data_IF_997331187318
#
_entry.id   IF_997331187318
#
_cell.length_a   1.000
_cell.length_b   1.000
_cell.length_c   1.000
_cell.angle_alpha   90.00
_cell.angle_beta   90.00
_cell.angle_gamma   90.00
#
_symmetry.space_group_name_H-M   'P 1'
#
loop_
_entity.id
_entity.type
_entity.pdbx_description
1 polymer ?
#
# COMPACT_ATOMS: atom_id res chain seq x y z
N UNK A 1 63.06 20.69 -37.31
CA UNK A 1 64.14 19.50 -37.03
C UNK A 1 64.04 18.71 -35.81
N UNK A 2 63.59 17.48 -36.03
CA UNK A 2 63.57 16.06 -36.44
C UNK A 2 65.04 16.30 -35.42
N UNK A 3 64.95 14.68 -34.91
CA UNK A 3 64.33 13.53 -34.27
C UNK A 3 65.58 12.55 -33.50
N UNK A 4 64.16 11.84 -33.28
CA UNK A 4 64.79 10.59 -32.11
C UNK A 4 64.20 9.81 -30.74
N UNK A 5 63.38 9.73 -30.69
CA UNK A 5 63.12 8.08 -30.58
C UNK A 5 64.13 7.39 -29.95
N UNK A 6 63.88 6.74 -28.54
CA UNK A 6 64.62 5.14 -28.23
C UNK A 6 63.21 4.52 -27.47
N UNK A 7 62.64 3.21 -27.69
CA UNK A 7 61.70 2.44 -27.76
C UNK A 7 62.56 1.59 -26.65
N UNK A 8 61.99 1.16 -25.75
CA UNK A 8 63.44 0.04 -24.92
C UNK A 8 61.46 -1.42 -25.28
N UNK A 9 62.28 -2.46 -25.28
CA UNK A 9 61.31 -3.42 -25.75
C UNK A 9 60.66 -4.02 -24.51
N UNK A 10 59.03 -4.78 -25.09
CA UNK A 10 58.65 -5.33 -24.67
C UNK A 10 59.27 -7.04 -23.72
N UNK A 11 59.36 -7.07 -22.13
CA UNK A 11 59.67 -8.45 -22.38
C UNK A 11 58.26 -9.30 -21.67
N UNK A 12 57.55 -10.13 -21.85
CA UNK A 12 56.52 -11.12 -21.65
C UNK A 12 56.91 -11.50 -20.45
N UNK A 13 56.57 -11.39 -19.47
CA UNK A 13 56.54 -12.45 -18.05
C UNK A 13 55.41 -12.72 -17.93
N UNK A 14 54.80 -13.68 -18.04
CA UNK A 14 53.57 -14.41 -17.34
C UNK A 14 53.09 -14.39 -16.39
N UNK A 15 51.94 -13.84 -16.35
CA UNK A 15 51.06 -13.66 -14.27
C UNK A 15 51.59 -14.92 -13.41
N UNK A 16 52.02 -14.82 -12.35
CA UNK A 16 51.60 -15.76 -11.68
C UNK A 16 50.70 -16.29 -11.28
N UNK A 17 50.39 -17.95 -11.72
CA UNK A 17 49.29 -18.11 -10.98
C UNK A 17 49.41 -18.70 -9.84
N UNK A 18 48.68 -17.50 -8.78
CA UNK A 18 48.28 -17.63 -7.56
C UNK A 18 46.41 -17.87 -7.32
N UNK A 19 46.77 -18.79 -7.26
CA UNK A 19 45.22 -19.21 -6.17
C UNK A 19 44.05 -17.98 -6.58
N UNK A 20 42.81 -18.24 -7.14
CA UNK A 20 41.91 -17.18 -6.57
C UNK A 20 41.13 -18.59 -6.13
N UNK A 21 41.11 -18.74 -4.90
CA UNK A 21 40.14 -19.16 -3.73
C UNK A 21 38.75 -18.95 -4.43
N UNK A 22 37.78 -19.90 -4.27
CA UNK A 22 36.42 -19.54 -4.38
C UNK A 22 35.36 -19.15 -3.50
N UNK A 23 35.25 -17.22 -3.96
CA UNK A 23 34.49 -16.62 -2.78
C UNK A 23 33.00 -16.98 -3.26
N UNK A 24 32.94 -18.37 -2.82
CA UNK A 24 31.96 -19.51 -2.93
C UNK A 24 31.03 -18.67 -1.34
N UNK A 25 29.98 -17.83 -1.78
CA UNK A 25 28.51 -17.94 -0.59
C UNK A 25 28.89 -18.08 0.64
N UNK A 26 29.26 -16.79 1.02
CA UNK A 26 29.21 -17.00 2.68
C UNK A 26 28.15 -14.85 2.48
N UNK A 27 27.65 -14.97 2.00
CA UNK A 27 26.31 -13.39 1.66
C UNK A 27 25.12 -13.94 2.00
N UNK A 28 24.36 -15.21 1.44
CA UNK A 28 23.18 -15.84 1.87
C UNK A 28 22.68 -15.55 3.10
N UNK A 29 24.04 -16.64 4.02
CA UNK A 29 23.68 -16.35 5.66
C UNK A 29 23.08 -15.34 6.93
N UNK A 30 23.83 -14.18 6.19
CA UNK A 30 24.08 -12.66 6.84
C UNK A 30 23.26 -12.25 6.75
N UNK A 31 22.51 -12.58 5.30
CA UNK A 31 21.03 -11.53 4.85
C UNK A 31 19.81 -12.33 5.60
N UNK A 32 20.02 -13.84 5.84
CA UNK A 32 18.70 -14.60 6.72
C UNK A 32 18.45 -14.47 7.95
N UNK A 33 20.04 -13.91 8.82
CA UNK A 33 20.03 -13.90 9.91
C UNK A 33 19.09 -11.74 10.16
N UNK A 34 19.44 -11.20 9.44
CA UNK A 34 19.24 -10.15 9.78
C UNK A 34 17.64 -9.46 9.34
N UNK A 35 17.30 -10.71 8.46
CA UNK A 35 15.81 -10.43 8.31
C UNK A 35 15.19 -11.03 9.56
N UNK A 36 15.28 -12.07 9.84
CA UNK A 36 15.06 -12.83 11.43
C UNK A 36 14.99 -12.28 12.70
N UNK A 37 16.30 -11.07 12.66
CA UNK A 37 16.43 -10.22 13.64
C UNK A 37 15.45 -9.05 13.42
N UNK A 38 15.41 -8.58 12.78
CA UNK A 38 14.18 -7.57 12.21
C UNK A 38 12.76 -7.97 12.20
N UNK A 39 12.15 -9.09 12.08
CA UNK A 39 11.01 -9.77 12.48
C UNK A 39 10.90 -9.75 13.63
N UNK A 40 11.83 -10.14 14.62
CA UNK A 40 11.69 -10.65 15.78
C UNK A 40 11.81 -9.26 16.45
N UNK A 41 12.04 -8.11 16.19
CA UNK A 41 11.70 -6.71 17.02
C UNK A 41 10.57 -6.22 16.63
N UNK A 42 9.84 -6.43 15.17
CA UNK A 42 8.41 -6.42 14.87
C UNK A 42 7.25 -7.12 15.87
N UNK A 43 8.01 -8.33 16.00
CA UNK A 43 7.18 -8.97 16.73
C UNK A 43 7.30 -8.92 18.42
N UNK A 44 8.48 -8.07 18.82
CA UNK A 44 8.77 -7.88 19.99
C UNK A 44 8.01 -6.36 20.44
N UNK A 45 7.81 -6.05 19.34
CA UNK A 45 6.98 -4.44 19.66
C UNK A 45 5.51 -5.03 19.52
N UNK A 46 4.80 -5.75 19.12
CA UNK A 46 3.65 -6.06 19.05
C UNK A 46 3.55 -6.67 20.27
N UNK A 47 4.24 -7.79 20.72
CA UNK A 47 4.00 -8.47 22.14
C UNK A 47 4.46 -7.59 23.25
N UNK A 48 4.93 -6.10 23.20
CA UNK A 48 5.20 -5.45 24.14
C UNK A 48 3.88 -4.69 24.54
N UNK A 49 3.33 -4.57 23.34
CA UNK A 49 2.26 -3.47 23.02
C UNK A 49 1.16 -4.50 23.55
N UNK A 50 0.37 -5.49 23.63
CA UNK A 50 -0.31 -6.80 24.50
C UNK A 50 -0.25 -6.91 25.37
N UNK A 51 1.14 -7.24 25.96
CA UNK A 51 1.61 -7.53 27.41
C UNK A 51 1.57 -6.18 28.56
N UNK A 52 1.77 -4.68 27.57
CA UNK A 52 1.59 -3.72 28.88
C UNK A 52 -0.34 -3.40 28.68
N UNK A 53 -1.11 -4.24 27.54
CA UNK A 53 -2.40 -3.94 27.91
C UNK A 53 -3.03 -5.47 28.88
N UNK A 54 -2.35 -6.61 28.36
CA UNK A 54 -2.78 -7.33 29.14
C UNK A 54 -2.48 -7.13 31.12
N UNK A 55 -0.89 -6.51 30.93
CA UNK A 55 -0.70 -6.07 32.64
C UNK A 55 -1.63 -5.31 33.61
N UNK A 56 -2.21 -4.04 32.61
CA UNK A 56 -3.17 -2.90 32.82
C UNK A 56 -4.88 -3.85 33.22
N UNK A 57 -5.21 -4.58 32.31
CA UNK A 57 -6.01 -5.61 32.74
C UNK A 57 -6.07 -6.09 33.94
N UNK A 58 -4.96 -6.79 34.15
CA UNK A 58 -4.22 -7.77 34.94
C UNK A 58 -4.36 -6.66 36.96
N UNK A 59 -4.09 -5.89 36.78
CA UNK A 59 -4.23 -4.59 37.84
C UNK A 59 -5.47 -4.32 38.00
N UNK A 60 -6.54 -4.48 37.41
CA UNK A 60 -7.98 -4.13 37.81
C UNK A 60 -8.42 -3.12 37.07
N UNK A 61 -7.45 -2.48 36.43
CA UNK A 61 -8.10 -1.10 35.85
C UNK A 61 -8.92 -0.76 34.82
N UNK A 62 -9.29 -2.47 34.17
CA UNK A 62 -10.22 -2.59 32.97
C UNK A 62 -11.28 -3.17 32.99
N UNK A 63 -12.53 -2.49 32.81
CA UNK A 63 -13.80 -3.24 32.95
C UNK A 63 -13.60 -4.47 31.63
N UNK A 64 -13.44 -6.04 31.69
CA UNK A 64 -13.94 -6.66 30.69
C UNK A 64 -14.37 -7.08 29.94
N UNK A 65 -16.04 -6.34 29.92
CA UNK A 65 -16.75 -6.27 29.17
C UNK A 65 -16.64 -4.99 28.16
N UNK A 66 -16.27 -4.17 28.21
CA UNK A 66 -15.69 -2.69 27.91
C UNK A 66 -14.41 -3.19 26.80
N UNK A 67 -13.17 -3.29 27.25
CA UNK A 67 -11.96 -3.31 27.20
C UNK A 67 -11.49 -5.23 27.35
N UNK A 68 -12.20 -5.64 26.54
CA UNK A 68 -11.08 -7.61 26.69
C UNK A 68 -9.83 -7.08 26.30
N UNK A 69 -9.05 -8.10 27.22
CA UNK A 69 -7.62 -8.40 26.78
C UNK A 69 -7.68 -9.25 25.69
N UNK A 70 -6.28 -9.13 25.17
CA UNK A 70 -6.00 -9.85 23.69
C UNK A 70 -6.17 -11.62 24.06
N UNK A 71 -6.29 -12.20 25.05
CA UNK A 71 -6.26 -13.46 25.84
C UNK A 71 -7.77 -14.15 25.21
N UNK A 72 -8.70 -13.31 25.61
CA UNK A 72 -9.96 -13.70 25.83
C UNK A 72 -10.76 -13.61 24.40
N UNK A 73 -10.23 -12.24 23.55
CA UNK A 73 -10.60 -12.34 22.50
C UNK A 73 -10.76 -13.45 21.18
N UNK A 74 -9.21 -13.43 21.87
CA UNK A 74 -8.12 -14.38 20.99
C UNK A 74 -8.35 -15.74 20.51
N UNK A 75 -9.30 -16.16 22.34
CA UNK A 75 -9.87 -17.33 22.73
C UNK A 75 -10.41 -18.27 21.57
N UNK A 76 -11.69 -17.64 21.77
CA UNK A 76 -13.42 -17.70 21.34
C UNK A 76 -13.04 -17.11 20.18
N UNK A 77 -11.68 -17.69 19.09
CA UNK A 77 -11.74 -17.75 17.76
C UNK A 77 -13.02 -18.52 16.81
N UNK A 78 -13.24 -19.14 16.68
CA UNK A 78 -14.05 -20.05 16.23
C UNK A 78 -15.30 -19.34 16.11
N UNK A 79 -15.66 -19.39 18.23
CA UNK A 79 -17.17 -18.10 18.59
C UNK A 79 -17.63 -17.49 17.02
N UNK A 80 -16.70 -16.44 17.50
CA UNK A 80 -16.19 -15.45 16.62
C UNK A 80 -16.43 -14.98 15.30
N UNK A 81 -15.71 -16.33 14.33
CA UNK A 81 -15.40 -16.35 12.90
C UNK A 81 -16.54 -17.03 12.42
N UNK A 82 -18.04 -17.19 13.49
CA UNK A 82 -18.90 -17.61 13.01
C UNK A 82 -19.99 -16.12 12.64
N UNK A 83 -19.98 -15.26 13.15
CA UNK A 83 -20.23 -13.92 12.79
C UNK A 83 -19.72 -13.07 11.29
N UNK A 84 -18.42 -13.54 10.81
CA UNK A 84 -18.34 -13.91 9.27
C UNK A 84 -18.91 -15.06 8.49
N UNK A 85 -19.52 -15.11 8.94
CA UNK A 85 -20.78 -16.39 8.02
C UNK A 85 -21.41 -14.98 7.38
N UNK A 86 -21.14 -15.27 5.24
CA UNK A 86 -22.35 -13.94 5.09
C UNK A 86 -23.58 -14.45 5.37
N UNK A 87 -24.27 -13.24 5.12
CA UNK A 87 -25.60 -13.31 5.93
C UNK A 87 -26.22 -12.71 4.41
N UNK A 88 -26.13 -13.99 3.97
CA UNK A 88 -26.22 -13.53 2.20
C UNK A 88 -28.04 -13.54 1.91
N UNK A 89 -28.38 -12.45 1.88
CA UNK A 89 -29.68 -12.33 1.46
C UNK A 89 -30.79 -13.03 2.38
N UNK A 90 -31.47 -13.04 3.37
CA UNK A 90 -32.64 -13.18 4.39
C UNK A 90 -32.76 -14.98 4.09
N UNK A 91 -32.01 -15.85 4.47
CA UNK A 91 -32.31 -17.18 4.27
C UNK A 91 -30.87 -18.35 3.52
N UNK A 92 -30.27 -17.97 3.03
CA UNK A 92 -29.35 -19.16 2.38
C UNK A 92 -28.06 -18.70 3.75
N UNK A 93 -28.13 -19.60 4.81
CA UNK A 93 -26.99 -19.99 5.44
C UNK A 93 -26.36 -21.21 4.55
N UNK A 94 -24.93 -20.53 3.71
CA UNK A 94 -24.36 -21.21 2.87
C UNK A 94 -23.60 -22.36 4.29
N UNK A 95 -23.31 -24.28 3.71
CA UNK A 95 -22.66 -24.67 4.94
C UNK A 95 -20.92 -24.78 4.79
N UNK A 96 -20.60 -23.24 4.92
CA UNK A 96 -19.38 -23.28 4.57
C UNK A 96 -18.96 -23.09 6.45
N UNK A 97 -17.16 -24.13 6.83
CA UNK A 97 -16.83 -23.72 7.59
C UNK A 97 -16.56 -21.96 7.45
N UNK A 98 -16.59 -22.28 9.04
CA UNK A 98 -16.54 -20.35 9.43
C UNK A 98 -15.41 -19.56 9.22
N UNK A 99 -14.19 -20.48 8.88
CA UNK A 99 -12.55 -20.25 8.00
C UNK A 99 -12.76 -19.81 6.87
N UNK A 100 -13.65 -20.46 5.82
CA UNK A 100 -13.87 -19.56 4.20
C UNK A 100 -14.86 -18.73 4.11
N UNK A 101 -16.11 -18.51 5.47
CA UNK A 101 -16.87 -17.11 5.58
C UNK A 101 -15.40 -16.04 6.28
N UNK A 102 -14.83 -16.27 6.69
CA UNK A 102 -14.15 -15.18 7.32
C UNK A 102 -12.56 -14.36 5.84
N UNK A 103 -12.59 -15.87 5.30
CA UNK A 103 -11.80 -15.37 4.34
C UNK A 103 -12.55 -14.58 3.21
N UNK A 104 -13.47 -15.59 2.46
CA UNK A 104 -14.34 -14.69 1.52
C UNK A 104 -14.92 -13.55 2.15
N UNK A 105 -14.71 -13.25 3.55
CA UNK A 105 -15.17 -11.54 3.37
C UNK A 105 -13.93 -10.60 3.19
N UNK A 106 -12.73 -11.17 3.94
CA UNK A 106 -11.81 -10.32 3.75
C UNK A 106 -11.57 -10.04 2.33
N UNK A 107 -11.49 -11.06 1.44
CA UNK A 107 -11.30 -10.67 -0.06
C UNK A 107 -12.56 -10.19 -0.96
N UNK A 108 -13.61 -10.01 -0.13
CA UNK A 108 -14.53 -9.35 -0.69
C UNK A 108 -14.18 -7.54 -0.22
N UNK A 109 -13.34 -7.18 0.96
CA UNK A 109 -13.02 -5.73 1.29
C UNK A 109 -11.92 -5.69 0.69
N UNK A 110 -11.10 -6.17 0.30
CA UNK A 110 -9.90 -6.54 -0.89
C UNK A 110 -10.36 -6.39 -1.73
N UNK A 111 -11.00 -7.35 -2.37
CA UNK A 111 -11.53 -6.61 -3.77
C UNK A 111 -11.92 -5.13 -4.44
N UNK A 112 -12.79 -4.48 -2.94
CA UNK A 112 -13.19 -3.74 -3.59
C UNK A 112 -12.05 -2.49 -3.53
N UNK A 113 -11.60 -2.36 -2.13
CA UNK A 113 -10.25 -1.62 -2.37
C UNK A 113 -9.33 -1.35 -3.29
N UNK A 114 -8.68 -2.92 -3.84
CA UNK A 114 -8.02 -3.23 -5.14
C UNK A 114 -8.63 -2.20 -6.72
N UNK A 115 -10.41 -2.81 -6.49
CA UNK A 115 -10.63 -2.14 -8.09
C UNK A 115 -10.73 -0.26 -7.74
N UNK A 116 -10.94 0.27 -6.35
CA UNK A 116 -10.78 1.96 -6.54
C UNK A 116 -9.50 2.26 -6.00
N UNK A 117 -8.87 1.81 -6.05
CA UNK A 117 -7.20 1.96 -5.80
C UNK A 117 -6.67 1.83 -7.66
N UNK A 118 -7.21 0.51 -8.44
CA UNK A 118 -6.70 0.76 -9.59
C UNK A 118 -7.28 1.87 -10.28
N UNK A 119 -8.65 1.74 -10.44
CA UNK A 119 -9.21 3.08 -11.13
C UNK A 119 -8.32 4.37 -10.46
N UNK A 120 -8.58 4.26 -8.96
CA UNK A 120 -8.32 5.75 -9.17
C UNK A 120 -6.77 6.19 -9.50
N UNK A 121 -5.35 4.84 -9.01
CA UNK A 121 -4.67 5.17 -10.10
C UNK A 121 -4.29 5.46 -11.27
N UNK A 122 -5.29 4.55 -12.05
CA UNK A 122 -4.79 4.83 -13.52
C UNK A 122 -5.53 6.50 -13.94
N UNK A 123 -6.73 6.90 -13.34
CA UNK A 123 -7.96 7.74 -14.11
C UNK A 123 -6.97 9.00 -13.24
N UNK A 124 -6.22 9.21 -11.78
CA UNK A 124 -5.65 9.74 -11.33
C UNK A 124 -4.15 10.12 -12.24
N UNK A 125 -3.19 9.59 -12.67
CA UNK A 125 -2.63 9.14 -13.41
C UNK A 125 -2.88 10.13 -14.79
N UNK A 126 -3.89 9.53 -15.45
CA UNK A 126 -4.13 10.46 -16.84
C UNK A 126 -4.74 11.86 -16.90
N UNK A 127 -5.86 12.63 -15.41
CA UNK A 127 -5.75 13.41 -15.08
C UNK A 127 -4.66 14.22 -15.24
N UNK A 128 -4.00 13.65 -14.17
CA UNK A 128 -2.68 14.82 -13.53
C UNK A 128 -1.15 15.04 -15.01
N UNK A 129 -1.74 13.37 -16.51
CA UNK A 129 -0.79 13.75 -17.14
C UNK A 129 -1.56 15.34 -18.12
N UNK A 130 -3.06 14.93 -18.31
CA UNK A 130 -3.38 15.84 -18.78
C UNK A 130 -3.41 17.35 -19.19
N UNK A 131 -3.52 17.46 -17.53
CA UNK A 131 -3.06 19.14 -16.70
C UNK A 131 -2.19 19.25 -17.17
N UNK A 132 -0.60 18.45 -17.06
CA UNK A 132 0.90 19.03 -17.40
C UNK A 132 0.79 19.05 -18.70
N UNK A 133 0.22 18.42 -19.83
CA UNK A 133 0.51 18.36 -21.11
C UNK A 133 -0.24 19.41 -21.92
N UNK A 134 -2.02 19.39 -21.26
CA UNK A 134 -2.32 20.48 -22.03
C UNK A 134 -3.07 21.99 -20.92
N UNK A 135 -2.72 22.58 -21.36
CA UNK A 135 -2.76 23.88 -20.64
C UNK A 135 -3.75 24.65 -20.79
N UNK A 136 -4.92 24.42 -21.41
CA UNK A 136 -6.38 25.03 -21.26
C UNK A 136 -7.21 24.08 -20.39
N UNK A 137 -6.85 21.96 -20.35
CA UNK A 137 -7.08 21.88 -19.58
C UNK A 137 -6.65 21.62 -17.88
N UNK A 138 -5.51 22.20 -17.63
CA UNK A 138 -4.52 22.74 -16.39
C UNK A 138 -5.81 24.33 -15.97
N UNK A 139 -5.76 24.73 -16.82
CA UNK A 139 -6.70 25.93 -16.21
C UNK A 139 -7.55 25.64 -16.08
N UNK A 140 -8.57 24.53 -16.54
CA UNK A 140 -10.06 24.63 -16.08
C UNK A 140 -10.55 23.26 -14.94
N UNK A 141 -9.50 22.60 -14.34
CA UNK A 141 -9.52 21.66 -14.07
C UNK A 141 -8.66 21.18 -12.70
N UNK A 142 -7.27 22.15 -12.63
CA UNK A 142 -6.85 22.26 -11.67
C UNK A 142 -7.50 23.21 -10.26
N UNK A 143 -8.14 24.27 -10.90
CA UNK A 143 -9.04 25.00 -9.46
C UNK A 143 -9.80 23.86 -9.17
N UNK A 144 -10.49 22.78 -9.56
CA UNK A 144 -11.19 22.15 -9.28
C UNK A 144 -11.43 21.42 -8.78
N UNK A 145 -9.95 20.44 -8.84
CA UNK A 145 -9.20 19.72 -8.45
C UNK A 145 -8.84 20.09 -6.79
N UNK A 146 -8.16 21.09 -6.80
CA UNK A 146 -7.54 21.74 -5.67
C UNK A 146 -8.67 22.43 -4.49
N UNK A 147 -10.18 22.74 -5.29
CA UNK A 147 -11.19 23.18 -4.41
C UNK A 147 -12.07 21.63 -4.20
N UNK A 148 -12.16 20.28 -4.43
CA UNK A 148 -12.73 19.18 -4.20
C UNK A 148 -11.79 18.24 -2.99
N UNK A 149 -10.33 18.15 -3.44
CA UNK A 149 -8.98 17.55 -2.80
C UNK A 149 -9.35 17.89 -1.12
N UNK A 150 -9.70 18.94 -0.45
CA UNK A 150 -9.79 19.55 1.10
C UNK A 150 -11.31 18.53 1.59
N UNK A 151 -12.02 18.09 0.61
CA UNK A 151 -13.27 17.74 1.23
C UNK A 151 -13.14 16.41 1.58
N UNK A 152 -13.59 15.95 2.72
CA UNK A 152 -13.06 14.12 3.56
C UNK A 152 -14.18 13.10 2.70
N UNK A 153 -13.37 12.04 2.28
CA UNK A 153 -13.70 11.15 1.47
C UNK A 153 -15.16 10.73 1.51
N UNK A 154 -15.36 11.10 3.03
CA UNK A 154 -16.77 10.38 3.71
C UNK A 154 -18.18 11.30 3.61
N UNK A 155 -17.56 12.44 3.21
CA UNK A 155 -18.49 13.25 2.58
C UNK A 155 -19.10 13.01 1.47
N UNK A 156 -18.69 12.16 0.98
CA UNK A 156 -19.33 11.57 -0.70
C UNK A 156 -20.13 10.45 -0.57
N UNK A 157 -20.04 10.13 0.37
CA UNK A 157 -21.15 8.63 0.89
C UNK A 157 -22.31 8.66 0.48
N UNK A 158 -23.45 9.97 1.00
CA UNK A 158 -24.58 9.85 0.40
C UNK A 158 -24.73 10.05 -1.30
N UNK A 159 -24.10 10.73 -1.83
CA UNK A 159 -24.01 10.69 -3.29
C UNK A 159 -23.53 10.02 -4.34
N UNK A 160 -22.78 8.76 -3.25
CA UNK A 160 -22.00 7.23 -3.55
C UNK A 160 -23.79 6.76 -4.01
N UNK A 161 -24.26 6.62 -2.59
CA UNK A 161 -25.66 6.04 -2.96
C UNK A 161 -26.55 6.40 -3.16
N UNK A 162 -27.04 7.70 -3.39
CA UNK A 162 -27.80 8.41 -4.45
C UNK A 162 -26.98 7.21 -5.97
N UNK A 163 -26.28 7.70 -6.25
CA UNK A 163 -26.16 7.16 -7.35
C UNK A 163 -25.87 6.24 -8.06
N UNK A 164 -25.16 5.16 -7.10
CA UNK A 164 -24.98 3.68 -7.58
C UNK A 164 -25.66 2.46 -6.74
N UNK A 165 -26.65 3.46 -5.70
CA UNK A 165 -27.52 2.74 -5.00
C UNK A 165 -26.28 2.04 -4.03
N UNK A 166 -27.10 0.73 -2.89
CA UNK A 166 -27.25 -0.02 -2.34
C UNK A 166 -25.96 -1.32 -2.56
N UNK A 167 -24.78 -1.42 -2.32
CA UNK A 167 -23.66 -2.46 -2.94
C UNK A 167 -22.28 -2.41 -2.98
N UNK A 168 -21.68 -2.85 -3.82
CA UNK A 168 -20.20 -2.97 -3.93
C UNK A 168 -19.45 -1.40 -4.90
N UNK A 169 -20.71 -0.94 -5.46
CA UNK A 169 -20.07 -0.12 -6.25
C UNK A 169 -19.75 1.62 -5.37
N UNK A 170 -20.66 1.49 -4.32
CA UNK A 170 -20.72 2.59 -3.28
C UNK A 170 -18.86 2.86 -2.81
N UNK A 171 -18.60 1.80 -1.79
CA UNK A 171 -17.53 1.48 -1.04
C UNK A 171 -15.74 1.79 -2.07
N UNK A 172 -15.95 1.02 -3.52
CA UNK A 172 -15.07 1.47 -4.85
C UNK A 172 -14.91 2.97 -5.24
N UNK A 173 -16.32 3.32 -5.04
CA UNK A 173 -16.28 4.77 -5.69
C UNK A 173 -15.51 5.40 -4.25
N UNK A 174 -16.20 5.43 -2.91
CA UNK A 174 -15.43 5.93 -1.62
C UNK A 174 -13.96 6.12 -1.85
N UNK A 175 -13.17 4.91 -2.14
CA UNK A 175 -12.13 4.62 -2.74
C UNK A 175 -11.53 5.13 -3.27
N UNK A 176 -12.17 5.11 -4.58
CA UNK A 176 -11.73 5.66 -5.78
C UNK A 176 -11.44 7.47 -5.55
N UNK A 177 -12.35 8.00 -4.93
CA UNK A 177 -12.43 9.48 -4.07
C UNK A 177 -11.35 10.00 -3.81
N UNK A 178 -11.01 9.01 -2.62
CA UNK A 178 -9.95 9.41 -1.63
C UNK A 178 -8.80 9.13 -2.08
N UNK A 179 -8.34 8.52 -2.94
CA UNK A 179 -6.96 8.70 -4.32
C UNK A 179 -7.11 9.49 -4.94
N UNK A 180 -7.98 9.59 -5.41
CA UNK A 180 -7.67 10.86 -7.24
C UNK A 180 -7.66 11.77 -6.77
N UNK A 181 -7.97 12.87 -5.73
CA UNK A 181 -7.69 14.23 -5.79
C UNK A 181 -5.61 14.26 -5.46
N UNK A 182 -5.72 13.49 -4.43
CA UNK A 182 -4.01 13.96 -3.17
C UNK A 182 -3.64 12.83 -4.86
N UNK A 183 -3.21 11.75 -5.41
CA UNK A 183 -2.34 11.19 -6.27
C UNK A 183 -2.44 12.26 -7.69
N UNK A 184 -3.44 13.05 -8.38
CA UNK A 184 -3.48 13.84 -9.08
C UNK A 184 -2.22 15.28 -9.11
N UNK A 185 -3.17 15.81 -7.43
CA UNK A 185 -1.80 16.58 -7.05
C UNK A 185 -0.39 15.91 -7.27
N UNK A 186 -0.64 14.57 -6.24
CA UNK A 186 0.88 14.31 -6.09
C UNK A 186 1.94 13.59 -7.79
N UNK A 187 0.93 13.81 -8.73
CA UNK A 187 1.59 13.58 -9.94
C UNK A 187 1.83 14.69 -11.09
N UNK A 188 1.08 15.70 -10.71
CA UNK A 188 1.80 17.13 -11.57
C UNK A 188 2.82 17.48 -10.52
N UNK A 189 2.80 17.38 -9.17
CA UNK A 189 4.41 17.74 -8.62
C UNK A 189 5.84 16.78 -8.84
N UNK A 190 4.93 15.63 -8.64
CA UNK A 190 6.45 14.34 -9.38
C UNK A 190 6.68 15.31 -10.42
N UNK A 191 5.82 15.03 -11.41
CA UNK A 191 5.94 15.94 -13.31
C UNK A 191 7.28 17.35 -12.90
N UNK A 192 7.03 18.19 -12.18
CA UNK A 192 7.57 19.30 -11.97
C UNK A 192 8.96 19.39 -11.34
N UNK A 193 9.03 18.17 -10.48
CA UNK A 193 10.38 18.17 -9.91
C UNK A 193 11.35 17.29 -10.46
N UNK A 194 11.07 16.99 -11.77
CA UNK A 194 11.76 16.35 -12.68
C UNK A 194 13.22 17.17 -13.15
N UNK A 195 14.34 17.10 -13.11
CA UNK A 195 15.56 17.91 -13.04
C UNK A 195 15.17 18.18 -14.41
N UNK A 196 15.55 19.31 -15.17
CA UNK A 196 15.64 20.48 -16.40
C UNK A 196 17.14 19.28 -16.81
N UNK A 197 18.02 19.50 -16.20
CA UNK A 197 19.42 18.33 -16.93
C UNK A 197 18.76 17.12 -18.04
N UNK A 198 17.89 16.65 -17.48
CA UNK A 198 17.56 15.49 -17.68
C UNK A 198 16.70 15.73 -18.81
N UNK A 199 16.01 16.63 -19.12
CA UNK A 199 14.83 17.01 -20.00
C UNK A 199 15.62 17.78 -21.46
N UNK A 200 16.68 18.28 -20.63
CA UNK A 200 17.54 18.73 -22.14
C UNK A 200 18.75 17.80 -22.17
N UNK A 201 19.22 16.87 -21.79
CA UNK A 201 19.77 15.76 -22.23
C UNK A 201 19.17 14.91 -23.38
N UNK A 202 18.03 14.64 -22.89
CA UNK A 202 16.82 13.95 -23.90
C UNK A 202 16.35 15.24 -25.02
N UNK A 203 16.17 16.22 -25.03
CA UNK A 203 16.20 17.02 -26.30
C UNK A 203 17.41 17.60 -27.20
N UNK A 204 18.48 17.45 -26.76
CA UNK A 204 19.76 17.22 -27.26
C UNK A 204 19.56 15.72 -28.03
N UNK A 205 19.52 15.00 -27.50
CA UNK A 205 19.05 13.98 -28.18
C UNK A 205 18.25 13.23 -28.93
N UNK A 206 17.55 14.68 -29.28
CA UNK A 206 16.31 14.60 -30.53
C UNK A 206 14.93 13.63 -30.26
N UNK A 207 15.11 13.68 -28.98
CA UNK A 207 13.59 12.73 -28.12
C UNK A 207 12.51 13.50 -28.72
N UNK A 208 11.59 12.59 -28.77
CA UNK A 208 9.97 13.50 -29.50
C UNK A 208 9.97 13.52 -28.13
N UNK A 209 8.11 14.49 -27.60
CA UNK A 209 7.91 14.63 -26.34
C UNK A 209 7.17 13.17 -25.87
N UNK A 210 6.69 12.47 -26.80
CA UNK A 210 6.01 10.56 -26.09
C UNK A 210 7.47 9.88 -26.02
N UNK A 211 8.79 9.81 -26.56
CA UNK A 211 10.20 9.30 -25.97
C UNK A 211 10.14 9.88 -24.62
N UNK A 212 10.75 11.37 -24.68
CA UNK A 212 10.82 12.29 -23.49
C UNK A 212 9.88 12.03 -22.35
N UNK A 213 8.40 11.77 -22.58
CA UNK A 213 7.66 11.05 -21.42
C UNK A 213 7.98 9.25 -20.77
N UNK A 214 8.00 8.41 -21.81
CA UNK A 214 8.20 7.74 -21.54
C UNK A 214 9.50 6.86 -20.96
N UNK A 215 10.39 7.63 -21.67
CA UNK A 215 11.89 7.16 -21.41
C UNK A 215 12.35 8.11 -19.93
N UNK A 216 11.77 9.24 -19.95
CA UNK A 216 13.08 10.11 -18.71
C UNK A 216 11.76 10.51 -17.53
N UNK A 217 10.68 10.99 -18.21
CA UNK A 217 9.79 11.47 -17.00
C UNK A 217 8.96 10.33 -16.13
N UNK A 218 8.27 9.11 -16.66
CA UNK A 218 7.56 7.86 -16.40
C UNK A 218 8.88 7.72 -15.32
N UNK A 219 9.48 6.83 -15.90
CA UNK A 219 10.47 5.87 -15.40
C UNK A 219 11.21 7.10 -13.67
N UNK A 220 11.02 8.37 -13.83
CA UNK A 220 11.39 9.00 -12.69
C UNK A 220 10.21 9.19 -11.42
N UNK A 221 9.23 9.39 -12.17
CA UNK A 221 8.22 9.97 -10.55
C UNK A 221 7.44 8.45 -10.55
N UNK A 222 7.88 7.70 -11.32
CA UNK A 222 7.15 6.18 -10.61
C UNK A 222 7.30 5.74 -9.46
N UNK A 223 8.38 6.04 -8.84
CA UNK A 223 8.88 5.34 -7.34
C UNK A 223 8.47 6.40 -6.64
N UNK A 224 8.16 7.37 -6.39
CA UNK A 224 7.47 8.52 -5.53
C UNK A 224 5.68 8.42 -6.20
N UNK A 225 5.37 8.18 -6.94
CA UNK A 225 4.18 7.88 -7.17
C UNK A 225 3.75 6.12 -6.08
N UNK A 226 4.37 5.19 -6.14
CA UNK A 226 4.30 4.07 -5.44
C UNK A 226 4.29 4.16 -3.95
N UNK A 227 5.51 5.36 -3.62
CA UNK A 227 5.31 5.84 -2.44
C UNK A 227 3.94 6.14 -2.10
N UNK A 228 3.54 7.46 -2.67
CA UNK A 228 2.16 7.85 -2.49
C UNK A 228 1.09 6.72 -2.62
N UNK A 229 0.53 6.21 -3.50
CA UNK A 229 -0.37 5.12 -3.49
C UNK A 229 -0.47 4.06 -2.40
N UNK A 230 0.95 4.03 -1.89
CA UNK A 230 0.78 3.42 -0.61
C UNK A 230 0.65 3.93 0.52
N UNK A 231 1.11 5.27 0.86
CA UNK A 231 0.24 6.32 1.74
C UNK A 231 -1.53 6.30 1.87
N UNK A 232 -2.12 5.66 0.15
CA UNK A 232 -3.45 6.02 0.21
C UNK A 232 -4.06 4.74 0.35
N UNK A 233 -3.19 3.59 -0.05
CA UNK A 233 -3.45 2.37 0.60
C UNK A 233 -4.01 2.29 2.16
N UNK A 234 -3.19 2.48 2.62
CA UNK A 234 -3.85 2.82 4.53
C UNK A 234 -5.03 3.96 4.39
N UNK A 235 -5.50 5.01 3.65
CA UNK A 235 -6.33 5.90 3.51
C UNK A 235 -7.92 4.66 3.09
N UNK A 236 -7.20 4.02 2.03
CA UNK A 236 -8.67 3.38 1.20
C UNK A 236 -8.87 1.94 2.27
N UNK A 237 -7.96 1.78 3.05
CA UNK A 237 -8.86 1.08 4.37
C UNK A 237 -9.11 1.46 4.95
N UNK A 238 -9.15 2.47 5.31
CA UNK A 238 -10.20 3.27 6.56
C UNK A 238 -11.47 3.47 5.95
N UNK A 239 -11.28 3.52 4.82
CA UNK A 239 -13.01 4.75 3.96
C UNK A 239 -13.49 3.62 3.75
N UNK A 240 -13.04 1.91 3.25
CA UNK A 240 -13.80 1.25 2.75
C UNK A 240 -14.48 0.58 3.92
N UNK A 241 -14.04 0.54 4.98
CA UNK A 241 -15.10 0.28 6.20
C UNK A 241 -15.89 0.66 6.62
N UNK A 242 -15.73 2.45 6.59
CA UNK A 242 -17.08 3.24 6.76
C UNK A 242 -18.21 2.91 5.38
N UNK A 243 -17.89 2.75 3.93
CA UNK A 243 -18.29 2.73 3.52
C UNK A 243 -18.90 1.35 3.38
N UNK A 244 -18.63 0.27 4.11
CA UNK A 244 -18.75 -0.76 4.00
C UNK A 244 -20.25 -1.49 5.22
N UNK A 245 -20.02 -0.28 6.29
CA UNK A 245 -20.53 -0.28 7.71
C UNK A 245 -21.67 0.26 7.28
N UNK A 246 -22.19 1.12 6.33
CA UNK A 246 -23.02 1.82 5.94
C UNK A 246 -24.13 1.65 4.99
N UNK A 247 -23.48 1.01 3.54
CA UNK A 247 -23.97 0.36 2.32
C UNK A 247 -24.02 -0.28 2.02
N UNK A 248 -22.95 -1.19 2.52
CA UNK A 248 -22.61 -2.93 1.79
C UNK A 248 -23.18 -3.69 2.83
N UNK A 249 -24.21 -4.79 2.25
CA UNK A 249 -24.53 -6.01 3.06
C UNK A 249 -23.30 -6.98 3.51
N UNK A 250 -21.74 -6.74 3.09
CA UNK A 250 -21.10 -7.88 3.60
C UNK A 250 -19.36 -6.85 3.67
N UNK A 251 -18.99 -7.37 4.35
CA UNK A 251 -17.37 -7.21 4.63
C UNK A 251 -16.94 -6.97 6.16
N UNK A 252 -16.12 -6.52 6.12
CA UNK A 252 -15.10 -6.16 7.60
C UNK A 252 -15.88 -5.30 7.79
N UNK A 253 -16.31 -4.09 7.63
CA UNK A 253 -16.75 -2.79 7.87
C UNK A 253 -18.14 -3.09 8.87
N UNK A 254 -19.07 -4.49 7.80
CA UNK A 254 -20.34 -4.65 7.99
C UNK A 254 -20.51 -5.16 9.57
N UNK A 255 -19.44 -6.28 9.91
CA UNK A 255 -19.10 -6.79 11.18
C UNK A 255 -18.76 -6.10 12.48
N UNK A 256 -17.69 -5.06 12.20
CA UNK A 256 -17.81 -4.04 13.41
C UNK A 256 -18.89 -3.53 13.46
N UNK A 257 -19.64 -3.04 12.31
CA UNK A 257 -20.92 -2.02 12.88
C UNK A 257 -21.90 -3.21 13.70
N UNK A 258 -22.20 -4.03 13.29
CA UNK A 258 -22.52 -5.64 14.04
C UNK A 258 -22.39 -5.56 15.45
N UNK A 259 -21.19 -5.75 15.84
CA UNK A 259 -20.15 -5.87 16.78
C UNK A 259 -20.40 -4.63 17.97
N UNK A 260 -20.61 -3.83 17.20
CA UNK A 260 -21.31 -2.06 17.99
C UNK A 260 -22.30 -2.49 17.97
N UNK A 261 -23.35 -2.54 17.26
CA UNK A 261 -25.19 -2.92 17.70
C UNK A 261 -25.45 -3.70 18.58
N UNK A 262 -24.64 -5.30 18.54
CA UNK A 262 -24.97 -5.89 19.66
C UNK A 262 -23.83 -5.59 21.19
N UNK A 263 -23.47 -4.20 21.24
CA UNK A 263 -22.44 -4.17 22.15
C UNK A 263 -21.40 -5.23 22.68
N UNK A 264 -20.78 -5.97 21.69
CA UNK A 264 -19.98 -7.44 21.58
C UNK A 264 -18.73 -6.71 21.30
N UNK A 265 -17.83 -6.15 22.80
CA UNK A 265 -16.74 -5.83 22.40
C UNK A 265 -15.80 -6.80 22.11
N UNK A 266 -15.56 -7.88 22.47
CA UNK A 266 -15.05 -8.80 22.07
C UNK A 266 -15.01 -9.63 20.34
N UNK A 267 -16.18 -9.06 20.10
CA UNK A 267 -16.31 -9.38 18.38
C UNK A 267 -15.56 -8.23 18.04
N UNK A 268 -15.77 -6.93 18.22
CA UNK A 268 -15.36 -5.72 17.86
C UNK A 268 -13.94 -5.41 17.67
N UNK A 269 -12.99 -6.10 18.81
CA UNK A 269 -11.56 -6.03 19.09
C UNK A 269 -11.52 -7.41 17.86
N UNK A 270 -12.11 -8.28 17.82
CA UNK A 270 -11.24 -9.35 17.22
C UNK A 270 -11.30 -8.81 15.60
N UNK A 271 -12.42 -8.28 15.29
CA UNK A 271 -12.58 -7.92 13.58
C UNK A 271 -11.52 -6.67 13.27
N UNK A 272 -11.11 -5.56 14.42
CA UNK A 272 -9.79 -4.84 14.52
C UNK A 272 -8.70 -5.64 14.04
N UNK A 273 -8.42 -6.47 15.08
CA UNK A 273 -7.36 -7.07 14.35
C UNK A 273 -7.13 -8.01 13.12
N UNK A 274 -8.32 -8.60 12.87
CA UNK A 274 -8.28 -9.02 11.69
C UNK A 274 -7.92 -8.40 10.43
N UNK A 275 -8.65 -7.01 10.60
CA UNK A 275 -8.30 -5.98 9.82
C UNK A 275 -7.17 -5.20 9.42
N UNK A 276 -6.62 -5.10 10.95
CA UNK A 276 -5.09 -5.04 11.01
C UNK A 276 -4.21 -5.75 10.39
N UNK A 277 -4.38 -7.14 10.73
CA UNK A 277 -3.60 -8.24 9.59
C UNK A 277 -3.99 -8.32 8.03
N UNK A 278 -5.11 -8.41 8.02
CA UNK A 278 -5.35 -8.39 6.55
C UNK A 278 -4.62 -7.05 5.82
N UNK A 279 -4.82 -5.55 6.52
CA UNK A 279 -4.03 -4.57 5.95
C UNK A 279 -2.70 -4.32 5.92
N UNK A 280 -2.08 -5.10 6.63
CA UNK A 280 -0.53 -5.42 7.10
C UNK A 280 0.13 -6.57 5.71
N UNK A 281 -0.78 -7.35 5.74
CA UNK A 281 -0.31 -8.16 4.12
C UNK A 281 -0.67 -7.83 3.25
N UNK A 282 -1.53 -6.56 2.98
CA UNK A 282 -1.82 -6.07 1.51
C UNK A 282 -1.00 -4.86 1.17
N UNK A 283 -0.12 -4.13 2.51
CA UNK A 283 1.04 -3.37 2.34
C UNK A 283 2.33 -4.55 1.79
N UNK A 284 1.71 -5.24 2.26
CA UNK A 284 3.38 -6.18 1.69
C UNK A 284 3.19 -7.03 0.88
N UNK A 285 2.05 -6.85 0.08
CA UNK A 285 1.50 -7.55 -1.46
C UNK A 285 2.04 -6.37 -2.15
N UNK A 286 1.46 -5.17 -1.58
CA UNK A 286 1.93 -4.13 -2.66
C UNK A 286 3.39 -3.98 -2.47
N UNK A 287 4.51 -3.60 -1.68
CA UNK A 287 5.47 -3.48 -1.30
C UNK A 287 6.07 -4.91 -2.45
N UNK A 288 5.93 -6.12 -2.43
CA UNK A 288 6.60 -6.41 -3.49
C UNK A 288 6.37 -6.38 -4.97
N UNK A 289 4.77 -5.98 -5.09
CA UNK A 289 4.42 -5.19 -6.44
C UNK A 289 5.72 -4.43 -7.09
N UNK A 290 6.10 -3.12 -6.11
CA UNK A 290 6.69 -2.12 -6.45
C UNK A 290 8.02 -2.39 -6.55
N UNK A 291 8.80 -3.59 -5.61
CA UNK A 291 9.76 -4.25 -5.98
C UNK A 291 10.33 -4.76 -7.27
N UNK A 292 9.22 -5.41 -7.85
CA UNK A 292 9.04 -6.27 -9.32
C UNK A 292 9.01 -5.02 -10.03
N UNK A 293 7.80 -4.02 -10.04
CA UNK A 293 7.64 -2.76 -10.97
C UNK A 293 9.53 -1.78 -11.01
N UNK A 294 9.90 -1.61 -9.96
CA UNK A 294 11.16 -0.93 -9.63
C UNK A 294 12.35 -1.37 -9.81
N UNK A 295 12.57 -2.82 -10.73
CA UNK A 295 13.78 -3.35 -10.39
C UNK A 295 14.99 -2.59 -10.86
N UNK A 296 15.19 -1.40 -10.93
CA UNK A 296 15.82 -0.43 -11.63
C UNK A 296 16.63 0.64 -10.60
N UNK A 297 15.43 0.75 -9.48
CA UNK A 297 15.93 1.24 -8.30
C UNK A 297 16.60 0.66 -7.38
N UNK A 298 18.37 0.91 -7.15
CA UNK A 298 19.02 -0.12 -6.22
C UNK A 298 18.28 0.35 -4.85
N UNK A 299 17.79 -1.01 -4.00
CA UNK A 299 16.85 -0.59 -2.70
C UNK A 299 17.84 0.17 -2.09
N UNK A 300 17.50 1.27 -1.54
CA UNK A 300 18.40 2.28 -0.68
C UNK A 300 18.45 1.40 0.55
N UNK A 301 19.73 1.29 1.36
CA UNK A 301 19.77 0.52 2.45
C UNK A 301 19.33 1.73 3.62
N UNK A 302 18.30 1.85 4.01
CA UNK A 302 17.70 2.08 5.27
C UNK A 302 18.33 1.01 6.16
N UNK A 303 19.63 2.11 6.95
CA UNK A 303 20.09 1.15 7.85
C UNK A 303 21.61 1.69 7.69
N UNK A 304 21.82 2.59 6.69
CA UNK A 304 23.23 3.65 7.14
C UNK A 304 22.88 4.77 7.97
N UNK A 305 23.38 4.69 9.65
CA UNK A 305 23.38 5.78 10.39
C UNK A 305 23.54 7.42 9.34
N UNK A 306 22.67 8.39 9.32
CA UNK A 306 22.69 9.47 9.96
C UNK A 306 23.70 9.40 11.16
#
# INVERSE_FOLDING_TARGET
MNVKSAQKPLTASGPPSDHIAPLLNRSRGRGQIALLIRLGWGVASVSLFAGVWEAVWALGGLNPLLLPPPHIFLADFAAQAQYFMPTDVIGQVSNDTALLSLVNTIFATAGRVLAGLTLGFILSLFCGLAICYFRLFGKLILPTITLLAPISPIAWLPVAIFIFGIGNPPAIFMVFISLFFVMTISTISQIESVSKTHLDVAAVMGATRAQTFYHVILPAILPALFFVLRMNLFGAWMIVLVAEATGVGSGLGQIVMQARNTFNSSLSFFTMTIIGMAGFVFDLLLRNVQKRLLYWIPENRVGGSQ
#
